data_IF_862906071999
#
_entry.id   IF_862906071999
#
_cell.length_a   1.000
_cell.length_b   1.000
_cell.length_c   1.000
_cell.angle_alpha   90.00
_cell.angle_beta   90.00
_cell.angle_gamma   90.00
#
_symmetry.space_group_name_H-M   'P 1'
#
loop_
_entity.id
_entity.type
_entity.pdbx_description
1 polymer ?
#
# COMPACT_ATOMS: atom_id res chain seq x y z
N UNK A 1 -4.49 -25.60 8.51
CA UNK A 1 -4.20 -24.42 9.11
C UNK A 1 -5.60 -23.36 8.57
N UNK A 2 -6.06 -22.80 9.58
CA UNK A 2 -7.37 -21.86 8.95
C UNK A 2 -6.75 -20.96 8.81
N UNK A 3 -7.00 -20.20 7.71
CA UNK A 3 -6.73 -18.85 6.93
C UNK A 3 -7.69 -18.04 8.11
N UNK A 4 -6.98 -17.36 8.53
CA UNK A 4 -7.40 -16.28 9.23
C UNK A 4 -6.69 -15.05 8.20
N UNK A 5 -8.16 -14.89 7.14
CA UNK A 5 -7.59 -13.77 6.36
C UNK A 5 -8.72 -12.48 7.26
N UNK A 6 -7.86 -12.23 7.33
CA UNK A 6 -8.23 -10.80 7.77
C UNK A 6 -8.84 -9.35 5.99
N UNK A 7 -10.33 -9.46 6.13
CA UNK A 7 -10.64 -8.34 4.87
C UNK A 7 -11.15 -7.58 5.70
N UNK A 8 -10.25 -6.21 5.47
CA UNK A 8 -10.68 -4.51 5.61
C UNK A 8 -10.94 -4.28 4.21
N UNK A 9 -12.49 -3.75 4.55
CA UNK A 9 -13.14 -2.85 2.93
C UNK A 9 -13.18 -1.59 3.45
N UNK A 10 -12.65 -0.34 2.74
CA UNK A 10 -12.78 1.13 3.11
C UNK A 10 -13.47 1.19 1.65
N UNK A 11 -14.54 2.21 2.26
CA UNK A 11 -14.99 2.84 1.00
C UNK A 11 -14.22 4.54 1.21
N UNK A 12 -14.19 5.09 0.50
CA UNK A 12 -13.30 6.68 0.30
C UNK A 12 -14.11 7.07 -0.38
N UNK A 13 -15.15 8.73 -0.02
CA UNK A 13 -15.74 9.49 -1.23
C UNK A 13 -13.86 10.03 -1.96
N UNK A 14 -14.35 11.01 -3.34
CA UNK A 14 -13.69 11.20 -4.15
C UNK A 14 -13.30 12.28 -3.56
N UNK A 15 -11.62 12.61 -3.67
CA UNK A 15 -11.28 13.56 -3.14
C UNK A 15 -10.20 13.39 -1.48
N UNK A 16 -10.92 12.34 -0.58
CA UNK A 16 -11.05 12.12 0.78
C UNK A 16 -9.49 11.42 0.86
N UNK A 17 -9.21 11.08 1.94
CA UNK A 17 -7.68 10.50 1.84
C UNK A 17 -7.63 9.41 2.81
N UNK A 18 -6.76 8.52 3.40
CA UNK A 18 -6.82 7.31 4.29
C UNK A 18 -6.04 7.57 5.75
N UNK A 19 -5.33 9.08 5.51
CA UNK A 19 -4.61 9.83 6.69
C UNK A 19 -5.46 9.71 8.20
N UNK A 20 -6.53 10.30 8.19
CA UNK A 20 -7.05 10.39 9.46
C UNK A 20 -7.19 8.45 10.00
N UNK A 21 -7.58 7.68 8.83
CA UNK A 21 -7.43 5.94 10.01
C UNK A 21 -6.13 6.10 10.19
N UNK A 22 -5.05 6.38 9.50
CA UNK A 22 -3.95 6.14 9.71
C UNK A 22 -3.51 6.81 11.65
N UNK A 23 -3.77 8.46 11.33
CA UNK A 23 -3.53 8.52 12.83
C UNK A 23 -4.36 7.97 13.69
N UNK A 24 -5.99 7.33 13.77
CA UNK A 24 -6.55 6.63 15.00
C UNK A 24 -6.12 4.93 14.54
N UNK A 25 -5.12 4.99 14.08
CA UNK A 25 -4.65 3.61 13.83
C UNK A 25 -3.20 3.59 15.56
N UNK A 26 -2.84 2.51 16.07
CA UNK A 26 -2.49 2.39 17.44
C UNK A 26 -1.30 2.34 17.07
N UNK A 27 0.16 3.13 17.33
CA UNK A 27 1.46 3.98 17.12
C UNK A 27 2.32 2.41 17.83
N UNK A 28 1.98 1.14 17.51
CA UNK A 28 2.39 -0.01 17.88
C UNK A 28 3.25 0.00 16.64
N UNK A 29 4.74 -0.72 16.47
CA UNK A 29 4.95 -1.28 15.62
C UNK A 29 4.44 -2.71 14.56
N UNK A 30 3.75 -3.26 15.59
CA UNK A 30 2.95 -4.28 14.80
C UNK A 30 1.31 -3.81 13.77
N UNK A 31 1.23 -2.19 13.71
CA UNK A 31 0.27 -1.88 13.00
C UNK A 31 1.17 -1.06 12.33
N UNK A 32 2.35 -0.80 11.75
CA UNK A 32 2.94 0.02 10.80
C UNK A 32 2.95 -0.13 9.48
N UNK A 33 2.83 -1.25 9.04
CA UNK A 33 2.51 -1.44 7.99
C UNK A 33 0.60 -1.14 7.42
N UNK A 34 -0.32 -1.42 8.24
CA UNK A 34 -1.62 -0.91 8.07
C UNK A 34 -1.88 0.65 8.23
N UNK A 35 -0.53 1.34 8.86
CA UNK A 35 -0.82 2.87 9.08
C UNK A 35 -0.12 3.47 7.80
N UNK A 36 0.83 2.54 7.29
CA UNK A 36 1.55 3.57 6.43
C UNK A 36 0.38 3.37 5.10
N UNK A 37 0.46 1.97 5.27
CA UNK A 37 -0.84 1.80 3.57
C UNK A 37 -2.22 2.91 3.61
N UNK A 38 -2.98 3.25 5.06
CA UNK A 38 -3.72 3.97 4.98
C UNK A 38 -3.44 5.36 4.94
N UNK A 39 -2.12 5.97 5.51
CA UNK A 39 -1.49 7.20 5.22
C UNK A 39 -1.51 7.36 3.69
N UNK A 40 -1.15 6.23 2.62
CA UNK A 40 -0.89 6.56 1.20
C UNK A 40 -2.09 5.85 0.55
N UNK A 41 -3.63 5.93 1.07
CA UNK A 41 -4.46 5.95 0.62
C UNK A 41 -5.39 7.27 0.12
N UNK A 42 -5.49 7.52 -1.29
CA UNK A 42 -5.73 8.54 -1.79
C UNK A 42 -5.23 8.94 -3.17
N UNK A 43 -5.59 7.60 -4.24
CA UNK A 43 -5.01 8.15 -5.44
C UNK A 43 -5.29 8.93 -6.48
N UNK A 44 -4.18 9.62 -6.68
CA UNK A 44 -4.84 11.05 -7.69
C UNK A 44 -5.18 10.92 -9.02
N UNK A 45 -6.62 10.87 -9.22
CA UNK A 45 -7.34 11.32 -10.67
C UNK A 45 -7.07 12.15 -11.14
N UNK A 46 -6.23 11.90 -12.76
CA UNK A 46 -6.64 13.09 -13.93
C UNK A 46 -7.26 12.78 -15.20
N UNK A 47 -8.35 13.44 -15.10
CA UNK A 47 -9.01 13.17 -15.97
C UNK A 47 -8.72 13.81 -16.91
N UNK A 48 -8.12 13.71 -18.61
CA UNK A 48 -7.79 14.68 -19.72
C UNK A 48 -9.02 14.07 -20.71
N UNK A 49 -9.55 15.21 -21.57
CA UNK A 49 -10.43 14.95 -22.33
C UNK A 49 -9.87 15.39 -23.94
N UNK A 50 -10.11 14.95 -25.02
CA UNK A 50 -9.90 14.41 -26.23
C UNK A 50 -10.52 14.25 -27.16
N UNK A 51 -11.36 15.26 -27.60
CA UNK A 51 -12.55 15.12 -28.51
C UNK A 51 -13.79 14.80 -27.53
N UNK A 52 -14.21 13.51 -28.62
CA UNK A 52 -15.06 12.17 -27.75
C UNK A 52 -14.49 11.60 -26.51
N UNK A 53 -13.36 11.55 -26.85
CA UNK A 53 -12.46 10.48 -25.98
C UNK A 53 -12.36 11.26 -24.80
N UNK A 54 -12.17 10.61 -23.77
CA UNK A 54 -11.50 11.09 -22.30
C UNK A 54 -10.62 10.18 -21.66
N UNK A 55 -9.63 10.35 -21.50
CA UNK A 55 -8.38 9.62 -20.43
C UNK A 55 -8.84 9.80 -19.14
N UNK A 56 -8.33 8.97 -18.31
CA UNK A 56 -7.92 8.87 -17.00
C UNK A 56 -7.23 7.61 -16.75
N UNK A 57 -6.17 8.51 -15.97
CA UNK A 57 -4.94 8.26 -15.42
C UNK A 57 -5.49 8.14 -13.62
N UNK A 58 -5.20 7.08 -13.12
CA UNK A 58 -4.84 7.01 -11.95
C UNK A 58 -3.27 6.64 -11.89
N UNK A 59 -3.04 7.39 -10.52
CA UNK A 59 -1.50 7.11 -10.20
C UNK A 59 -1.72 6.96 -8.48
N UNK A 60 -0.84 6.60 -7.45
CA UNK A 60 -0.41 6.02 -6.33
C UNK A 60 0.77 6.02 -5.89
N UNK A 61 1.40 6.44 -5.47
CA UNK A 61 2.58 6.45 -4.78
C UNK A 61 2.87 5.55 -3.54
N UNK A 62 3.32 4.91 -3.75
CA UNK A 62 3.25 3.56 -2.31
C UNK A 62 4.60 3.11 -2.22
N UNK A 63 5.46 3.66 -1.16
CA UNK A 63 6.77 3.59 -0.07
C UNK A 63 6.34 2.81 1.22
N UNK A 64 6.62 1.40 1.57
CA UNK A 64 6.44 0.69 2.73
C UNK A 64 7.82 0.99 2.94
N UNK A 65 8.38 1.47 3.00
CA UNK A 65 10.14 1.15 3.91
C UNK A 65 9.54 1.77 5.31
N UNK A 66 8.86 3.10 5.36
CA UNK A 66 8.47 3.29 6.38
C UNK A 66 7.47 2.67 7.93
N UNK A 67 6.83 1.70 6.80
CA UNK A 67 6.54 0.17 7.76
C UNK A 67 7.49 -0.61 8.42
N UNK A 68 8.81 -0.58 7.44
CA UNK A 68 9.85 -1.52 7.66
C UNK A 68 10.66 -1.36 8.75
N UNK A 69 11.20 0.05 8.68
CA UNK A 69 11.86 0.64 9.33
C UNK A 69 12.01 0.55 10.93
N UNK A 70 10.99 0.48 11.25
CA UNK A 70 11.16 0.35 13.04
C UNK A 70 10.97 -1.18 13.56
N UNK A 71 10.80 -2.07 12.68
CA UNK A 71 11.06 -4.08 12.81
C UNK A 71 12.13 -3.96 12.44
N UNK A 72 12.66 -3.57 11.90
CA UNK A 72 14.45 -3.78 11.35
C UNK A 72 15.05 -2.65 12.74
N UNK A 73 14.76 -1.95 13.00
CA UNK A 73 15.15 -0.95 14.49
C UNK A 73 15.27 -2.31 15.58
N UNK A 74 14.09 -2.17 15.61
CA UNK A 74 13.58 -3.49 17.26
C UNK A 74 14.44 -4.53 17.12
N UNK A 75 14.69 -5.55 15.68
CA UNK A 75 15.75 -6.49 15.75
C UNK A 75 16.96 -6.24 15.96
N UNK A 76 17.44 -4.86 15.22
CA UNK A 76 19.02 -4.23 15.71
C UNK A 76 18.94 -4.43 17.43
N UNK A 77 18.17 -3.69 17.92
CA UNK A 77 17.81 -3.50 19.55
C UNK A 77 17.75 -5.05 20.28
N UNK A 78 17.47 -5.96 19.67
CA UNK A 78 17.31 -7.00 20.45
C UNK A 78 19.24 -7.42 20.11
N UNK A 79 19.09 -7.60 19.05
CA UNK A 79 20.59 -8.07 18.70
C UNK A 79 21.67 -7.32 19.63
N UNK A 80 21.90 -6.17 19.84
CA UNK A 80 22.79 -5.77 20.61
C UNK A 80 22.48 -5.94 22.21
N UNK A 81 21.56 -6.07 22.30
CA UNK A 81 20.70 -6.34 24.56
C UNK A 81 21.70 -8.18 24.25
N UNK A 82 21.48 -8.92 22.93
CA UNK A 82 21.78 -10.21 22.90
C UNK A 82 23.53 -10.17 23.41
N UNK A 83 24.24 -9.83 22.24
CA UNK A 83 25.53 -9.60 22.45
C UNK A 83 25.99 -9.18 23.81
N UNK A 84 25.00 -7.98 24.81
CA UNK A 84 25.83 -7.50 26.00
C UNK A 84 25.28 -8.71 26.85
N UNK A 85 24.39 -9.50 26.77
CA UNK A 85 24.42 -10.88 27.34
C UNK A 85 25.44 -11.37 27.45
N UNK A 86 25.87 -11.86 25.97
CA UNK A 86 26.84 -12.98 25.80
C UNK A 86 28.08 -13.01 26.36
N UNK A 87 28.11 -11.28 26.06
CA UNK A 87 29.46 -10.49 26.69
C UNK A 87 29.94 -10.69 28.24
N UNK A 88 28.49 -10.63 29.39
CA UNK A 88 28.56 -11.00 30.48
C UNK A 88 28.62 -12.58 30.85
N UNK A 89 28.14 -13.49 30.23
CA UNK A 89 28.16 -14.79 30.23
C UNK A 89 29.53 -15.26 29.96
N UNK A 90 29.92 -14.50 29.34
CA UNK A 90 31.86 -14.58 29.12
C UNK A 90 32.78 -14.56 30.44
N UNK A 91 32.31 -13.02 30.43
CA UNK A 91 32.93 -12.91 31.74
C UNK A 91 32.55 -13.34 33.15
N UNK A 92 31.65 -14.20 33.22
CA UNK A 92 31.43 -14.96 34.61
C UNK A 92 31.66 -16.62 34.29
N UNK A 93 32.32 -17.31 33.10
CA UNK A 93 32.53 -18.21 32.57
C UNK A 93 33.61 -19.19 33.43
N UNK A 94 34.64 -18.40 34.02
CA UNK A 94 35.47 -19.35 34.55
C UNK A 94 35.30 -18.50 36.56
N UNK A 95 34.21 -18.79 36.68
CA UNK A 95 34.19 -18.63 38.17
C UNK A 95 33.62 -19.95 39.16
N UNK A 96 33.12 -19.49 40.66
CA UNK A 96 32.10 -20.53 41.22
C UNK A 96 31.29 -21.27 40.34
N UNK A 97 30.47 -21.76 41.14
CA UNK A 97 29.11 -22.67 40.76
C UNK A 97 28.17 -21.45 40.58
N UNK A 98 28.24 -20.26 41.32
CA UNK A 98 27.33 -19.45 40.86
C UNK A 98 27.12 -18.06 39.92
N UNK A 99 28.41 -18.17 39.82
CA UNK A 99 29.17 -17.77 38.38
C UNK A 99 28.92 -18.71 37.28
N UNK A 100 28.89 -19.66 37.29
CA UNK A 100 28.41 -20.86 36.22
C UNK A 100 26.62 -20.75 36.16
N UNK A 101 26.12 -20.55 36.68
CA UNK A 101 24.60 -20.64 36.66
C UNK A 101 24.37 -19.46 36.18
N UNK A 102 25.00 -18.05 36.21
CA UNK A 102 24.38 -16.88 36.21
C UNK A 102 25.17 -16.72 34.64
N UNK A 103 26.49 -17.17 34.09
CA UNK A 103 26.72 -17.11 32.92
C UNK A 103 25.60 -18.26 31.80
N UNK A 104 25.18 -19.13 32.32
CA UNK A 104 23.72 -19.79 31.99
C UNK A 104 22.68 -19.19 31.65
N UNK A 105 22.19 -18.08 33.03
CA UNK A 105 21.19 -17.50 32.44
C UNK A 105 21.09 -16.56 31.28
N UNK A 106 22.75 -15.92 31.67
CA UNK A 106 22.67 -15.01 30.45
C UNK A 106 22.87 -15.18 28.98
N UNK A 107 23.50 -16.78 29.02
CA UNK A 107 23.44 -17.49 27.88
C UNK A 107 21.75 -17.56 26.95
N UNK A 108 21.15 -18.00 27.81
CA UNK A 108 19.82 -17.94 27.53
C UNK A 108 18.94 -16.92 27.57
N UNK A 109 19.42 -16.09 27.99
CA UNK A 109 18.90 -14.56 27.76
C UNK A 109 18.78 -14.03 26.46
N UNK A 110 20.48 -14.31 26.33
CA UNK A 110 20.96 -13.92 24.63
C UNK A 110 20.20 -14.73 23.61
N UNK A 111 20.24 -16.12 23.84
CA UNK A 111 19.39 -16.88 23.15
C UNK A 111 17.99 -16.11 22.69
N UNK A 112 17.32 -15.57 23.63
CA UNK A 112 15.80 -15.46 23.61
C UNK A 112 15.70 -14.00 22.82
N UNK A 113 16.43 -13.35 22.92
CA UNK A 113 16.64 -11.59 22.36
C UNK A 113 16.88 -12.00 20.86
N UNK A 114 17.77 -13.01 20.55
CA UNK A 114 18.06 -13.36 19.22
C UNK A 114 17.17 -14.11 18.28
N UNK A 115 16.30 -14.70 18.99
CA UNK A 115 15.39 -15.70 18.26
C UNK A 115 14.06 -13.91 18.12
N UNK A 116 13.86 -13.14 19.01
CA UNK A 116 13.18 -12.66 19.18
C UNK A 116 13.44 -11.44 18.02
N UNK A 117 15.10 -11.43 17.44
CA UNK A 117 15.44 -10.03 16.70
C UNK A 117 14.80 -11.26 15.58
N UNK A 118 14.89 -12.25 15.35
CA UNK A 118 14.54 -13.21 14.41
C UNK A 118 12.99 -12.80 13.08
N UNK A 119 12.08 -13.36 14.27
CA UNK A 119 10.80 -12.77 14.23
C UNK A 119 10.68 -11.89 13.27
N UNK A 120 11.09 -10.66 14.10
CA UNK A 120 11.27 -9.28 13.38
C UNK A 120 11.66 -9.15 12.00
N UNK A 121 12.67 -9.63 11.86
CA UNK A 121 13.55 -9.80 10.40
C UNK A 121 12.63 -10.54 9.19
N UNK A 122 12.10 -11.27 10.04
CA UNK A 122 11.25 -12.51 9.26
C UNK A 122 10.11 -12.25 8.57
N UNK A 123 9.48 -11.34 9.69
CA UNK A 123 8.15 -10.28 9.73
C UNK A 123 8.41 -9.11 8.25
N UNK A 124 9.53 -8.76 8.67
CA UNK A 124 10.15 -7.81 7.66
C UNK A 124 9.99 -8.28 5.87
N UNK A 125 10.96 -9.38 5.89
CA UNK A 125 11.13 -10.26 4.75
C UNK A 125 9.95 -10.87 4.07
N UNK A 126 9.19 -11.51 5.11
CA UNK A 126 7.46 -12.19 4.85
C UNK A 126 6.36 -11.36 4.12
N UNK A 127 6.42 -10.25 4.75
CA UNK A 127 5.14 -9.56 4.93
C UNK A 127 5.60 -8.41 3.19
N UNK A 128 4.11 -8.76 2.84
CA UNK A 128 4.02 -8.57 1.21
C UNK A 128 2.53 -7.67 1.01
N UNK A 129 2.10 -7.09 0.35
CA UNK A 129 0.86 -5.99 0.06
C UNK A 129 0.86 -6.22 -1.27
N UNK A 130 -0.43 -7.32 -1.95
CA UNK A 130 -0.91 -6.73 -3.03
C UNK A 130 -1.83 -5.47 -3.37
N UNK A 131 -1.57 -5.04 -4.07
CA UNK A 131 -2.41 -3.20 -4.18
C UNK A 131 -2.68 -3.81 -5.46
N UNK A 132 -4.43 -3.56 -6.28
CA UNK A 132 -4.97 -3.42 -7.36
C UNK A 132 -5.60 -2.32 -7.09
N UNK A 133 -5.07 -2.00 -8.85
CA UNK A 133 -5.75 -0.50 -9.19
C UNK A 133 -6.92 -0.79 -10.06
N UNK A 134 -8.05 -0.49 -9.97
CA UNK A 134 -9.50 -0.90 -11.50
C UNK A 134 -9.97 0.77 -11.55
N UNK A 135 -10.43 0.97 -12.80
CA UNK A 135 -10.85 1.73 -13.22
C UNK A 135 -12.18 1.48 -13.77
N UNK A 136 -13.27 1.69 -12.44
CA UNK A 136 -14.54 1.34 -13.13
C UNK A 136 -15.43 2.18 -13.89
N UNK A 137 -15.79 1.68 -15.24
CA UNK A 137 -16.57 2.41 -16.23
C UNK A 137 -15.78 2.50 -17.18
N UNK A 138 -14.70 2.22 -17.42
CA UNK A 138 -13.89 2.08 -18.90
C UNK A 138 -14.94 1.06 -19.66
N UNK A 139 -14.49 1.30 -21.24
CA UNK A 139 -14.97 0.24 -22.36
C UNK A 139 -13.98 -1.09 -21.85
N UNK A 140 -13.00 -0.91 -21.76
CA UNK A 140 -12.07 -2.07 -21.08
C UNK A 140 -11.73 -1.70 -19.31
N UNK A 141 -12.08 -2.63 -18.59
CA UNK A 141 -11.73 -3.31 -17.06
C UNK A 141 -10.23 -3.02 -16.98
N UNK A 142 -9.73 -2.36 -16.92
CA UNK A 142 -8.17 -1.83 -16.97
C UNK A 142 -7.91 -2.30 -15.38
N UNK A 143 -7.42 -3.37 -15.24
CA UNK A 143 -7.40 -3.83 -13.68
C UNK A 143 -5.96 -4.32 -13.63
N UNK A 144 -4.77 -3.58 -12.72
CA UNK A 144 -3.65 -3.80 -12.86
C UNK A 144 -3.36 -4.28 -11.29
N UNK A 145 -2.57 -5.06 -10.83
CA UNK A 145 -1.84 -5.55 -9.64
C UNK A 145 -0.38 -5.56 -9.31
N UNK A 146 -0.03 -5.50 -8.51
CA UNK A 146 1.44 -5.18 -7.99
C UNK A 146 1.75 -5.49 -6.69
N UNK A 147 2.64 -6.61 -6.52
CA UNK A 147 3.37 -6.77 -5.28
C UNK A 147 4.40 -5.84 -4.63
N UNK A 148 4.04 -5.79 -3.74
CA UNK A 148 5.20 -4.78 -2.64
C UNK A 148 5.33 -5.20 -1.55
N UNK A 149 7.02 -5.22 -0.66
CA UNK A 149 7.57 -5.66 -0.20
C UNK A 149 7.70 -4.16 0.78
N UNK A 150 8.07 -4.59 1.94
CA UNK A 150 8.61 -3.10 2.76
C UNK A 150 10.50 -2.92 2.49
N UNK A 151 10.64 -3.78 1.76
CA UNK A 151 11.88 -3.78 1.31
C UNK A 151 12.23 -2.80 -0.08
N UNK A 152 11.10 -3.31 -1.13
CA UNK A 152 10.91 -2.24 -2.22
C UNK A 152 11.11 -1.25 -2.00
N UNK A 153 11.96 -0.74 -3.35
CA UNK A 153 12.06 0.84 -3.53
C UNK A 153 10.45 1.64 -3.91
N UNK A 154 10.67 2.92 -3.29
CA UNK A 154 9.09 3.77 -3.75
C UNK A 154 8.63 3.44 -5.51
N UNK A 155 7.69 3.15 -5.56
CA UNK A 155 7.07 2.70 -6.86
C UNK A 155 5.95 3.82 -6.90
N UNK A 156 5.66 4.44 -8.03
CA UNK A 156 4.60 5.26 -8.44
C UNK A 156 3.27 3.94 -9.46
N UNK A 157 2.61 3.42 -8.84
CA UNK A 157 1.78 2.56 -9.25
C UNK A 157 0.45 3.14 -9.94
N UNK A 158 0.42 3.32 -11.67
CA UNK A 158 -0.18 3.60 -12.22
C UNK A 158 -1.10 3.13 -13.61
N UNK A 159 -2.36 3.41 -13.66
CA UNK A 159 -3.44 2.70 -15.02
C UNK A 159 -3.82 4.14 -15.28
N UNK A 160 -3.67 3.89 -16.66
CA UNK A 160 -4.37 4.71 -17.85
C UNK A 160 -5.37 4.00 -18.62
N UNK A 161 -6.36 4.58 -18.74
CA UNK A 161 -7.46 4.15 -19.36
C UNK A 161 -8.07 5.16 -20.30
N UNK A 162 -9.05 4.99 -21.76
CA UNK A 162 -9.40 5.23 -22.23
C UNK A 162 -10.36 5.23 -22.16
N UNK A 163 -11.68 6.21 -22.75
CA UNK A 163 -12.95 5.59 -22.54
C UNK A 163 -14.22 6.87 -23.13
N UNK A 164 -15.11 6.45 -23.69
CA UNK A 164 -15.78 7.60 -24.78
C UNK A 164 -16.28 8.32 -24.01
N UNK A 165 -16.69 9.74 -23.78
CA UNK A 165 -17.13 10.85 -22.76
C UNK A 165 -18.69 10.47 -23.38
N UNK A 166 -19.55 10.19 -22.27
CA UNK A 166 -20.84 9.76 -22.72
C UNK A 166 -21.67 10.89 -22.65
N UNK A 167 -20.90 12.19 -22.21
CA UNK A 167 -21.73 13.92 -22.47
C UNK A 167 -21.52 13.90 -23.78
N UNK A 168 -20.22 14.35 -24.31
CA UNK A 168 -20.02 14.40 -25.35
C UNK A 168 -20.38 13.66 -26.57
N UNK A 169 -20.60 12.44 -26.79
CA UNK A 169 -20.99 11.76 -27.71
C UNK A 169 -22.78 11.65 -27.83
N UNK A 170 -23.20 12.18 -26.14
CA UNK A 170 -24.95 12.86 -26.54
C UNK A 170 -24.81 14.57 -27.31
N UNK A 171 -24.24 14.69 -26.51
CA UNK A 171 -24.27 16.26 -27.48
C UNK A 171 -23.91 16.53 -29.15
N UNK A 172 -22.79 15.26 -29.35
CA UNK A 172 -22.32 15.65 -30.84
C UNK A 172 -23.56 14.86 -31.26
N UNK A 173 -24.57 13.90 -31.17
CA UNK A 173 -25.89 13.15 -31.69
C UNK A 173 -26.85 14.44 -31.55
N UNK A 174 -26.75 15.10 -30.34
CA UNK A 174 -27.90 15.98 -30.14
C UNK A 174 -27.82 17.32 -31.42
N UNK A 175 -26.22 17.70 -31.42
CA UNK A 175 -26.12 18.67 -32.58
C UNK A 175 -26.18 18.23 -34.20
N UNK A 176 -26.08 16.83 -34.58
CA UNK A 176 -26.24 15.91 -35.68
C UNK A 176 -27.72 16.01 -36.15
N UNK A 177 -28.33 15.21 -34.89
CA UNK A 177 -29.95 15.51 -34.80
C UNK A 177 -30.53 16.88 -35.40
N UNK A 178 -30.34 17.78 -34.72
CA UNK A 178 -30.50 19.65 -34.76
C UNK A 178 -30.62 19.82 -36.33
N UNK A 179 -29.31 19.06 -36.81
CA UNK A 179 -28.55 19.65 -37.84
C UNK A 179 -29.25 18.88 -39.16
N UNK A 180 -29.82 17.72 -38.98
CA UNK A 180 -30.56 17.43 -40.08
C UNK A 180 -32.09 17.89 -40.07
N UNK A 181 -32.37 18.04 -38.91
CA UNK A 181 -33.96 18.74 -38.79
C UNK A 181 -33.82 20.21 -39.09
N UNK A 182 -33.00 20.74 -39.40
CA UNK A 182 -32.70 22.32 -40.01
C UNK A 182 -32.18 22.25 -41.42
N UNK A 183 -31.46 21.30 -42.24
CA UNK A 183 -31.66 20.81 -43.34
C UNK A 183 -33.24 20.39 -43.70
N UNK A 184 -33.53 19.63 -43.65
CA UNK A 184 -35.31 18.91 -43.61
C UNK A 184 -35.92 20.47 -43.87
N UNK A 185 -35.96 20.92 -42.73
CA UNK A 185 -36.92 22.06 -42.95
C UNK A 185 -36.55 23.18 -44.31
N UNK A 186 -35.01 23.63 -44.44
CA UNK A 186 -34.94 24.15 -45.42
C UNK A 186 -35.06 23.57 -46.97
N UNK A 187 -35.00 21.88 -46.81
CA UNK A 187 -35.24 21.50 -48.34
C UNK A 187 -37.29 21.47 -47.97
N UNK A 188 -37.34 21.49 -46.75
CA UNK A 188 -39.05 21.78 -47.40
C UNK A 188 -39.65 22.92 -47.67
N UNK A 189 -38.48 24.20 -47.24
CA UNK A 189 -39.09 25.66 -48.20
C UNK A 189 -38.69 25.95 -49.64
N UNK A 190 -37.84 24.54 -50.15
CA UNK A 190 -37.64 24.94 -51.66
C UNK A 190 -38.12 23.93 -52.49
N UNK A 191 -39.07 23.10 -51.86
CA UNK A 191 -39.98 22.92 -52.57
C UNK A 191 -41.54 23.21 -52.53
#
# INVERSE_FOLDING_TARGET
>A
AGDTAFSLRLTLPAGASGVEFAQLTPPRPDWSLLRTLLAQLGPQVTTAAKGLWQEMQVSQPIDLRAAGDPWQSIAADLERQAAGFEASATQTTGGSSATMEASQRARLQAANYRYAAQEWRDLARDSQVVIGLSTPGALTDAARAWLVTVASPPQMLDVRVETLSAARVLAAAAVALGGLLALAAVLWRLL
#
